data_IF_665895722507
#
_entry.id   IF_665895722507
#
_cell.length_a   1.000
_cell.length_b   1.000
_cell.length_c   1.000
_cell.angle_alpha   90.00
_cell.angle_beta   90.00
_cell.angle_gamma   90.00
#
_symmetry.space_group_name_H-M   'P 1'
#
loop_
_entity.id
_entity.type
_entity.pdbx_description
1 polymer ?
#
# COMPACT_ATOMS: atom_id res chain seq x y z
N UNK A 1 -21.67 8.38 15.30
CA UNK A 1 -19.87 8.80 15.74
C UNK A 1 -19.31 7.27 15.59
N UNK A 2 -19.19 6.77 16.91
CA UNK A 2 -18.25 5.28 17.07
C UNK A 2 -18.83 4.80 16.10
N UNK A 3 -20.04 4.03 15.80
CA UNK A 3 -19.86 3.20 14.75
C UNK A 3 -19.43 3.81 13.42
N UNK A 4 -19.18 4.44 12.87
CA UNK A 4 -19.23 5.12 11.50
C UNK A 4 -17.77 5.18 11.72
N UNK A 5 -17.15 5.51 12.61
CA UNK A 5 -15.56 5.69 13.03
C UNK A 5 -14.96 4.11 12.94
N UNK A 6 -15.69 3.20 13.68
CA UNK A 6 -15.21 1.43 13.59
C UNK A 6 -15.54 0.88 11.81
N UNK A 7 -16.38 1.49 11.16
CA UNK A 7 -16.68 1.33 10.01
C UNK A 7 -16.03 1.77 9.11
N UNK A 8 -15.03 2.74 9.14
CA UNK A 8 -14.28 3.48 8.16
C UNK A 8 -12.79 3.06 8.55
N UNK A 9 -12.38 2.60 9.87
CA UNK A 9 -11.14 2.16 10.13
C UNK A 9 -10.96 0.55 9.87
N UNK A 10 -11.99 -0.40 9.93
CA UNK A 10 -12.32 -1.71 9.92
C UNK A 10 -12.21 -2.17 8.45
N UNK A 11 -13.21 -1.26 7.31
CA UNK A 11 -13.02 -1.41 6.28
C UNK A 11 -11.83 -1.17 5.81
N UNK A 12 -10.74 -0.07 5.70
CA UNK A 12 -9.44 0.67 5.54
C UNK A 12 -8.91 -0.61 5.91
N UNK A 13 -8.54 -1.08 7.26
CA UNK A 13 -7.35 -1.95 7.66
C UNK A 13 -8.07 -3.16 7.41
N UNK A 14 -9.00 -3.55 7.26
CA UNK A 14 -9.06 -4.77 6.27
C UNK A 14 -8.78 -5.27 4.98
N UNK A 15 -9.14 -4.02 4.21
CA UNK A 15 -8.76 -4.09 2.82
C UNK A 15 -7.49 -4.06 2.41
N UNK A 16 -6.16 -3.44 3.83
CA UNK A 16 -5.06 -2.88 3.86
C UNK A 16 -4.47 -4.69 3.86
N UNK A 17 -4.98 -5.10 4.68
CA UNK A 17 -4.40 -6.95 5.20
C UNK A 17 -4.97 -7.57 4.06
N UNK A 18 -5.88 -7.56 3.12
CA UNK A 18 -6.45 -8.79 2.23
C UNK A 18 -5.46 -8.13 1.13
N UNK A 19 -5.38 -6.98 0.53
CA UNK A 19 -4.55 -6.64 -0.43
C UNK A 19 -3.09 -6.82 -0.27
N UNK A 20 -2.26 -6.82 0.69
CA UNK A 20 -1.71 -6.60 1.02
C UNK A 20 -0.82 -8.37 1.15
N UNK A 21 -1.07 -8.99 2.08
CA UNK A 21 -1.16 -10.35 2.64
C UNK A 21 -1.63 -11.57 1.82
N UNK A 22 -2.63 -11.32 1.68
CA UNK A 22 -3.70 -12.43 0.85
C UNK A 22 -3.46 -12.51 -0.42
N UNK A 23 -3.81 -11.27 -1.18
CA UNK A 23 -4.23 -11.06 -2.93
C UNK A 23 -2.83 -11.26 -3.28
N UNK A 24 -1.95 -10.38 -3.02
CA UNK A 24 -0.62 -9.97 -3.52
C UNK A 24 0.23 -11.14 -3.59
N UNK A 25 0.27 -12.13 -2.20
CA UNK A 25 1.30 -12.81 -2.43
C UNK A 25 0.56 -14.26 -3.45
N UNK A 26 -0.96 -14.68 -3.12
CA UNK A 26 -1.46 -15.57 -4.21
C UNK A 26 -1.30 -15.38 -5.77
N UNK A 27 -1.52 -13.58 -5.57
CA UNK A 27 -1.27 -13.78 -7.26
C UNK A 27 0.36 -13.33 -8.00
N UNK A 28 0.91 -13.01 -6.83
CA UNK A 28 2.45 -13.31 -7.18
C UNK A 28 3.02 -14.83 -7.50
N UNK A 29 2.39 -15.43 -6.85
CA UNK A 29 2.54 -17.10 -7.16
C UNK A 29 2.01 -17.85 -8.32
N UNK A 30 0.60 -17.12 -8.39
CA UNK A 30 -0.04 -18.26 -9.71
C UNK A 30 -0.32 -17.31 -11.05
N UNK A 31 0.23 -16.44 -10.67
CA UNK A 31 -0.24 -15.05 -12.18
C UNK A 31 0.90 -14.97 -12.66
N UNK A 32 1.42 -15.08 -14.27
CA UNK A 32 2.12 -13.90 -15.08
C UNK A 32 2.75 -13.34 -14.28
N UNK A 33 4.26 -12.48 -14.48
CA UNK A 33 4.66 -11.69 -13.79
C UNK A 33 4.09 -10.36 -14.47
N UNK A 34 4.06 -10.28 -15.80
CA UNK A 34 3.41 -9.12 -16.46
C UNK A 34 1.49 -8.60 -16.19
N UNK A 35 1.73 -9.91 -16.11
CA UNK A 35 -0.37 -10.03 -15.46
C UNK A 35 0.01 -9.43 -14.53
N UNK A 36 0.64 -9.96 -13.24
CA UNK A 36 0.45 -9.26 -11.77
C UNK A 36 0.77 -8.07 -11.78
N UNK A 37 1.55 -7.60 -12.17
CA UNK A 37 2.20 -6.09 -12.10
C UNK A 37 1.21 -5.03 -13.25
N UNK A 38 0.76 -5.68 -14.16
CA UNK A 38 -0.61 -4.93 -14.38
C UNK A 38 -1.87 -4.76 -13.82
N UNK A 39 -2.35 -5.74 -13.18
CA UNK A 39 -3.30 -5.85 -12.14
C UNK A 39 -2.82 -4.85 -10.91
N UNK A 40 -1.62 -4.88 -10.45
CA UNK A 40 -1.47 -4.20 -9.74
C UNK A 40 -1.06 -2.73 -9.79
N UNK A 41 -0.43 -2.12 -11.26
CA UNK A 41 -0.70 -0.45 -11.81
C UNK A 41 -2.41 -0.40 -11.67
N UNK A 42 -2.84 -1.00 -11.72
CA UNK A 42 -4.85 -0.68 -12.08
C UNK A 42 -5.01 -0.24 -10.88
N UNK A 43 -4.85 -1.31 -9.95
CA UNK A 43 -5.58 -1.66 -8.65
C UNK A 43 -4.84 -0.23 -7.33
N UNK A 44 -3.96 -0.06 -7.86
CA UNK A 44 -3.02 0.03 -6.71
C UNK A 44 -3.83 1.90 -6.29
N UNK A 45 -3.94 2.76 -7.35
CA UNK A 45 -4.51 4.13 -7.22
C UNK A 45 -5.76 3.85 -6.65
N UNK A 46 -6.20 2.96 -6.89
CA UNK A 46 -8.25 3.02 -6.31
C UNK A 46 -7.28 2.39 -4.86
N UNK A 47 -6.74 1.34 -4.48
CA UNK A 47 -6.54 1.73 -3.15
C UNK A 47 -5.67 2.59 -1.91
N UNK A 48 -4.77 3.32 -2.69
CA UNK A 48 -4.39 3.93 -2.12
C UNK A 48 -5.56 5.61 -1.93
N UNK A 49 -6.35 5.77 -2.72
CA UNK A 49 -7.16 6.82 -2.80
C UNK A 49 -8.39 5.93 -1.39
N UNK A 50 -9.19 4.99 -1.46
CA UNK A 50 -9.95 4.31 -0.82
C UNK A 50 -9.40 5.03 0.99
N UNK A 51 -8.13 4.41 0.97
CA UNK A 51 -7.12 4.14 2.59
C UNK A 51 -7.03 5.38 2.56
N UNK A 52 -6.63 6.98 1.57
CA UNK A 52 -6.58 7.94 2.24
C UNK A 52 -8.03 8.72 2.62
N UNK A 53 -9.66 8.52 2.05
CA UNK A 53 -10.41 8.56 1.86
C UNK A 53 -11.00 8.08 3.40
N UNK A 54 -10.68 6.92 3.91
CA UNK A 54 -11.21 6.44 4.72
C UNK A 54 -10.63 7.06 5.98
N UNK A 55 -9.08 7.50 5.90
CA UNK A 55 -8.25 8.11 7.01
C UNK A 55 -9.16 9.52 7.19
N UNK A 56 -8.83 10.26 5.72
CA UNK A 56 -9.69 11.69 6.09
C UNK A 56 -10.82 11.67 6.77
N UNK A 57 -11.88 10.85 6.47
CA UNK A 57 -13.33 10.89 7.03
C UNK A 57 -13.54 10.34 8.87
N UNK A 58 -12.08 9.80 8.71
CA UNK A 58 -11.98 9.53 10.15
C UNK A 58 -11.61 10.48 10.91
N UNK A 59 -10.81 11.25 10.34
CA UNK A 59 -10.05 12.18 11.39
C UNK A 59 -11.00 13.52 11.36
N UNK A 60 -11.90 13.50 10.11
CA UNK A 60 -13.18 14.51 10.58
C UNK A 60 -14.19 14.27 11.36
N UNK A 61 -14.69 12.90 11.58
CA UNK A 61 -15.42 12.33 12.75
C UNK A 61 -14.81 12.59 13.93
N UNK A 62 -13.45 12.76 13.94
CA UNK A 62 -12.80 12.60 15.60
C UNK A 62 -12.80 14.25 15.48
N UNK A 63 -12.33 15.27 15.28
CA UNK A 63 -12.45 16.57 15.06
C UNK A 63 -13.85 16.90 15.26
N UNK A 64 -15.07 16.61 14.77
CA UNK A 64 -16.24 16.82 15.12
C UNK A 64 -16.34 16.67 16.34
N UNK A 65 -15.98 15.46 16.75
CA UNK A 65 -16.65 14.77 18.43
C UNK A 65 -15.85 15.30 19.61
N UNK A 66 -14.41 16.09 19.40
CA UNK A 66 -13.69 16.68 20.33
C UNK A 66 -13.76 18.03 19.98
N UNK A 67 -14.86 19.07 19.90
CA UNK A 67 -14.60 20.37 19.42
C UNK A 67 -13.79 21.57 20.21
N UNK A 68 -13.89 21.22 21.54
CA UNK A 68 -13.91 21.92 23.14
C UNK A 68 -12.53 21.81 24.12
N UNK A 69 -12.00 20.14 24.05
CA UNK A 69 -11.31 19.84 24.96
C UNK A 69 -9.36 20.35 24.82
N UNK A 70 -9.22 20.76 25.98
CA UNK A 70 -7.55 20.54 25.77
C UNK A 70 -7.14 19.16 24.89
N UNK A 71 -6.62 18.89 24.00
CA UNK A 71 -6.45 17.62 23.30
C UNK A 71 -5.22 16.83 24.57
N UNK A 72 -5.61 16.06 24.97
CA UNK A 72 -4.40 15.25 25.74
C UNK A 72 -3.68 14.94 24.67
N UNK A 73 -2.34 14.42 25.23
CA UNK A 73 -1.54 13.50 24.28
C UNK A 73 -1.95 12.44 23.02
N UNK A 74 -2.70 11.50 24.26
CA UNK A 74 -3.28 10.73 22.97
C UNK A 74 -4.05 11.36 21.93
N UNK A 75 -4.54 12.32 22.31
CA UNK A 75 -5.77 12.49 21.31
C UNK A 75 -4.74 13.27 19.94
N UNK A 76 -3.73 14.01 20.47
CA UNK A 76 -2.47 14.24 19.48
C UNK A 76 -1.98 13.12 18.68
N UNK A 77 -1.94 11.88 19.19
CA UNK A 77 -0.99 10.93 18.71
C UNK A 77 -1.86 10.57 17.70
N UNK A 78 -3.03 10.28 17.76
CA UNK A 78 -4.37 10.06 16.74
C UNK A 78 -4.07 10.56 15.68
N UNK A 79 -4.35 11.95 16.01
CA UNK A 79 -4.38 13.18 14.64
C UNK A 79 -3.44 13.58 14.13
N UNK A 80 -1.87 13.05 14.28
CA UNK A 80 -0.92 12.54 13.49
C UNK A 80 -0.62 11.64 12.82
N UNK A 81 -1.01 10.33 13.37
CA UNK A 81 -1.48 8.73 12.80
C UNK A 81 -1.99 9.26 12.12
N UNK A 82 -3.37 9.70 11.85
CA UNK A 82 -4.25 10.18 10.27
C UNK A 82 -3.66 11.15 9.26
N UNK A 83 -3.20 12.18 9.90
CA UNK A 83 -2.31 12.35 9.03
C UNK A 83 -1.14 12.26 8.31
N UNK A 84 0.02 11.01 9.28
CA UNK A 84 0.66 10.54 8.51
C UNK A 84 0.17 9.43 7.51
N UNK A 85 -1.08 8.84 7.69
CA UNK A 85 -2.23 8.17 6.93
C UNK A 85 -2.46 8.52 5.72
N UNK A 86 -2.74 9.84 5.64
CA UNK A 86 -2.95 10.37 4.50
C UNK A 86 -1.87 11.07 3.93
N UNK A 87 -1.25 11.46 4.08
CA UNK A 87 0.20 11.92 3.53
C UNK A 87 1.24 11.08 2.98
N UNK A 88 1.23 9.49 3.65
CA UNK A 88 1.69 8.09 2.91
C UNK A 88 0.56 7.96 1.95
N UNK A 89 -0.61 7.61 2.14
CA UNK A 89 -1.25 7.70 1.13
C UNK A 89 -1.64 7.78 -0.56
N UNK A 90 -1.74 9.51 0.00
CA UNK A 90 -1.08 10.73 -1.33
C UNK A 90 0.30 10.27 -2.17
N UNK A 91 1.01 10.32 -1.19
CA UNK A 91 2.26 10.21 -1.92
C UNK A 91 2.69 8.61 -2.25
N UNK A 92 2.14 8.02 -1.97
CA UNK A 92 2.10 6.35 -2.60
C UNK A 92 1.46 6.57 -4.09
N UNK A 93 0.23 7.12 -3.91
CA UNK A 93 -0.98 7.78 -5.17
C UNK A 93 -0.18 8.04 -6.53
N UNK A 94 0.44 9.36 -5.92
CA UNK A 94 0.74 10.92 -7.12
C UNK A 94 2.18 9.98 -7.49
N UNK A 95 3.05 9.94 -6.47
CA UNK A 95 4.39 9.51 -6.51
C UNK A 95 4.82 8.16 -6.81
N UNK A 96 4.99 7.38 -5.78
CA UNK A 96 5.62 6.25 -5.75
C UNK A 96 4.72 4.99 -6.44
N UNK A 97 3.41 4.98 -7.17
CA UNK A 97 2.68 4.41 -7.94
C UNK A 97 3.07 4.55 -9.04
N UNK A 98 2.63 6.17 -10.03
CA UNK A 98 3.25 6.79 -10.77
C UNK A 98 4.72 6.20 -11.22
N UNK A 99 5.54 6.28 -10.14
CA UNK A 99 7.46 6.37 -10.89
C UNK A 99 7.37 4.79 -10.83
N UNK A 100 6.93 3.81 -10.26
CA UNK A 100 6.98 2.33 -9.78
C UNK A 100 6.50 1.67 -11.18
N UNK A 101 4.90 2.45 -11.24
CA UNK A 101 4.23 1.75 -12.47
C UNK A 101 5.54 1.92 -13.94
N UNK A 102 5.89 3.22 -13.98
CA UNK A 102 6.53 3.44 -15.49
C UNK A 102 7.48 2.67 -15.48
N UNK A 103 8.52 2.86 -14.34
CA UNK A 103 10.12 1.68 -14.21
C UNK A 103 9.35 0.46 -14.22
N UNK A 104 8.09 -0.12 -14.04
CA UNK A 104 7.56 -1.74 -14.34
C UNK A 104 6.94 -2.06 -15.68
N UNK A 105 6.72 -0.26 -16.67
CA UNK A 105 6.29 -0.38 -17.80
C UNK A 105 7.59 -0.60 -18.86
N UNK A 106 8.63 -0.22 -18.62
CA UNK A 106 9.57 -0.52 -19.11
C UNK A 106 10.96 -1.86 -19.03
N UNK A 107 10.55 -2.02 -17.76
CA UNK A 107 11.47 -3.72 -17.34
C UNK A 107 10.08 -4.50 -18.00
N UNK A 108 9.18 -4.52 -18.62
CA UNK A 108 8.66 -5.48 -18.95
C UNK A 108 8.98 -5.11 -20.41
N UNK A 109 8.97 -4.19 -20.97
CA UNK A 109 8.96 -4.03 -22.47
C UNK A 109 10.76 -4.76 -22.61
N UNK A 110 12.16 -4.58 -22.20
CA UNK A 110 12.73 -5.24 -22.40
C UNK A 110 12.79 -6.78 -22.04
N UNK A 111 11.85 -6.84 -20.99
CA UNK A 111 11.73 -9.31 -20.54
C UNK A 111 10.94 -9.44 -21.82
N UNK A 112 9.83 -8.64 -22.54
CA UNK A 112 9.08 -9.27 -23.89
C UNK A 112 10.35 -8.91 -24.89
N UNK A 113 11.09 -8.21 -25.09
CA UNK A 113 12.21 -8.51 -26.09
C UNK A 113 12.75 -9.80 -26.36
N UNK A 114 12.79 -10.18 -24.83
CA UNK A 114 13.90 -11.51 -24.91
C UNK A 114 13.21 -12.44 -24.71
N UNK A 115 11.88 -12.14 -24.94
CA UNK A 115 10.34 -13.46 -24.75
C UNK A 115 10.25 -13.80 -23.43
N UNK A 116 10.66 -12.87 -22.45
CA UNK A 116 10.37 -13.05 -21.14
C UNK A 116 9.14 -12.51 -20.66
N UNK A 117 8.13 -13.03 -19.16
CA UNK A 117 7.05 -12.49 -18.72
C UNK A 117 5.79 -12.71 -18.31
N UNK A 118 5.87 -14.22 -19.05
CA UNK A 118 4.48 -15.04 -18.90
C UNK A 118 5.08 -16.29 -18.36
N UNK A 119 6.07 -16.07 -17.37
CA UNK A 119 6.41 -17.45 -16.48
C UNK A 119 5.77 -17.31 -15.14
N UNK A 120 5.49 -18.19 -14.62
CA UNK A 120 4.51 -18.25 -13.23
C UNK A 120 5.50 -19.01 -12.46
N UNK A 121 5.04 -18.30 -11.13
CA UNK A 121 5.84 -19.42 -9.57
C UNK A 121 7.41 -18.80 -10.00
N UNK A 122 8.20 -20.08 -8.92
CA UNK A 122 9.49 -19.71 -8.78
C UNK A 122 10.23 -19.55 -10.32
N UNK A 123 9.98 -20.73 -11.04
CA UNK A 123 10.09 -20.71 -12.46
C UNK A 123 10.82 -19.23 -13.44
N UNK A 124 9.87 -18.03 -13.05
CA UNK A 124 10.07 -17.12 -13.53
C UNK A 124 11.46 -16.46 -13.18
N UNK A 125 11.94 -16.91 -11.93
CA UNK A 125 12.97 -15.91 -11.47
C UNK A 125 14.96 -16.49 -12.07
N UNK A 126 14.72 -17.81 -12.41
CA UNK A 126 16.07 -17.79 -13.71
C UNK A 126 16.38 -17.03 -14.58
N UNK A 127 15.45 -16.87 -15.73
CA UNK A 127 15.62 -16.17 -17.11
C UNK A 127 15.77 -14.74 -16.56
N UNK A 128 15.22 -13.90 -15.77
CA UNK A 128 15.23 -12.69 -14.78
C UNK A 128 16.84 -12.64 -14.29
N UNK A 129 16.95 -13.34 -13.17
CA UNK A 129 18.22 -13.53 -12.96
C UNK A 129 19.43 -13.19 -13.97
N UNK A 130 19.41 -13.99 -15.13
CA UNK A 130 20.50 -14.65 -16.20
C UNK A 130 20.26 -13.10 -16.64
N UNK A 131 19.06 -12.01 -17.44
CA UNK A 131 19.01 -11.08 -18.08
C UNK A 131 19.64 -9.82 -16.69
N UNK A 132 19.92 -10.10 -15.78
CA UNK A 132 19.76 -9.09 -14.59
C UNK A 132 21.46 -9.08 -14.35
N UNK A 133 22.00 -10.61 -14.73
CA UNK A 133 23.81 -10.57 -14.72
C UNK A 133 23.79 -9.84 -16.12
N UNK A 134 23.34 -10.29 -17.22
CA UNK A 134 23.90 -9.85 -18.59
C UNK A 134 23.67 -8.35 -18.85
N UNK A 135 22.56 -7.87 -18.62
CA UNK A 135 22.49 -6.12 -18.56
C UNK A 135 22.66 -5.32 -17.63
N UNK A 136 23.61 -4.33 -17.97
CA UNK A 136 23.74 -3.42 -16.41
C UNK A 136 22.61 -2.37 -16.66
N UNK A 137 21.76 -1.93 -17.76
CA UNK A 137 21.02 -1.21 -17.48
C UNK A 137 19.65 -2.05 -17.06
N UNK A 138 19.61 -3.06 -17.66
CA UNK A 138 18.21 -3.96 -16.90
C UNK A 138 18.58 -3.99 -15.48
N UNK A 139 19.78 -3.89 -14.98
CA UNK A 139 20.13 -4.53 -13.82
C UNK A 139 19.82 -3.40 -12.69
N UNK A 140 20.03 -2.07 -13.29
CA UNK A 140 20.17 -0.27 -12.61
C UNK A 140 18.10 -0.09 -12.57
N UNK A 141 17.60 -0.66 -13.55
CA UNK A 141 16.47 -0.27 -13.98
C UNK A 141 15.38 -0.99 -12.77
N UNK A 142 16.20 -2.77 -12.54
CA UNK A 142 15.46 -3.40 -11.22
C UNK A 142 15.91 -2.82 -10.19
N UNK A 143 16.77 -2.06 -10.09
CA UNK A 143 17.15 -1.59 -8.39
C UNK A 143 16.36 -0.39 -7.97
N UNK A 144 16.64 0.31 -8.91
CA UNK A 144 15.58 1.33 -9.06
C UNK A 144 14.17 0.95 -8.76
N UNK A 145 13.50 0.02 -9.55
CA UNK A 145 12.47 -0.46 -9.39
C UNK A 145 11.87 -1.11 -7.74
N UNK A 146 13.43 -1.76 -7.47
CA UNK A 146 13.12 -2.34 -5.74
C UNK A 146 13.26 -1.30 -4.41
N UNK A 147 13.87 -0.65 -4.94
CA UNK A 147 14.08 0.72 -3.90
C UNK A 147 12.76 1.78 -3.92
N UNK A 148 11.88 1.84 -5.06
CA UNK A 148 10.39 2.76 -4.66
C UNK A 148 9.53 1.64 -4.88
N UNK A 149 9.49 0.54 -5.16
CA UNK A 149 8.04 -0.67 -4.56
C UNK A 149 8.36 -0.63 -3.10
N UNK A 150 9.85 -0.66 -2.71
CA UNK A 150 10.32 -1.26 -0.56
C UNK A 150 9.63 0.20 -0.16
N UNK A 151 10.08 1.33 -0.80
CA UNK A 151 9.33 2.61 0.10
C UNK A 151 7.78 2.59 -0.09
N UNK A 152 7.66 2.70 -0.75
CA UNK A 152 5.94 2.49 -1.08
C UNK A 152 5.20 1.54 -0.23
N UNK A 153 6.01 0.07 0.09
CA UNK A 153 5.49 -1.26 0.82
C UNK A 153 5.52 -0.44 2.53
N UNK A 154 6.51 0.16 2.77
CA UNK A 154 7.20 0.57 3.60
C UNK A 154 5.81 1.59 4.12
N UNK A 155 5.04 2.85 3.33
CA UNK A 155 4.83 3.78 3.75
C UNK A 155 3.09 2.66 3.78
N UNK A 156 2.84 1.62 3.02
CA UNK A 156 1.42 1.25 3.41
C UNK A 156 1.49 0.16 4.70
N UNK A 157 2.80 -0.62 4.94
CA UNK A 157 2.63 -1.06 6.46
C UNK A 157 2.78 -0.40 7.49
N UNK A 158 2.68 1.25 7.40
CA UNK A 158 3.08 2.15 8.51
C UNK A 158 1.91 2.03 8.71
N UNK A 159 0.83 2.25 7.65
CA UNK A 159 -0.76 2.70 7.77
C UNK A 159 -1.31 1.56 7.94
N UNK A 160 -0.99 0.22 7.96
CA UNK A 160 -1.46 -0.61 8.42
C UNK A 160 -1.61 -0.97 9.76
N UNK A 161 0.07 -0.63 10.43
CA UNK A 161 0.20 -0.82 11.93
C UNK A 161 -0.23 0.30 12.47
N UNK A 162 -0.77 1.32 11.90
CA UNK A 162 -1.29 2.80 12.53
C UNK A 162 -2.80 2.91 12.83
N UNK A 163 -3.16 1.93 11.90
CA UNK A 163 -4.92 2.54 11.94
C UNK A 163 -5.46 0.43 12.11
N UNK A 164 -4.34 0.04 12.94
CA UNK A 164 -4.46 -1.48 13.39
C UNK A 164 -4.37 -0.99 15.24
N UNK A 165 -3.44 0.03 15.49
CA UNK A 165 -3.47 0.72 16.45
C UNK A 165 -4.60 1.37 16.84
N UNK A 166 -5.10 2.08 15.69
CA UNK A 166 -6.37 2.73 16.37
C UNK A 166 -7.41 1.94 16.71
N UNK A 167 -7.55 0.37 15.77
CA UNK A 167 -8.76 0.15 15.74
C UNK A 167 -8.51 -0.47 17.42
N UNK A 168 -7.93 -0.92 17.20
CA UNK A 168 -7.58 -2.08 19.12
C UNK A 168 -7.93 -0.74 19.78
N UNK A 169 -7.31 0.89 19.72
CA UNK A 169 -7.95 1.69 21.11
C UNK A 169 -9.29 1.99 20.97
N UNK A 170 -9.97 2.01 20.05
CA UNK A 170 -11.06 1.97 19.75
C UNK A 170 -11.84 1.30 20.29
N UNK A 171 -11.64 -0.82 20.13
CA UNK A 171 -12.32 -1.74 20.85
C UNK A 171 -12.02 -1.62 22.24
N UNK A 172 -11.32 -1.55 22.89
CA UNK A 172 -10.95 -0.85 24.11
C UNK A 172 -11.85 -0.01 24.50
N UNK A 173 -12.09 0.82 24.22
CA UNK A 173 -12.84 2.01 24.64
C UNK A 173 -14.01 1.51 24.57
N UNK A 174 -14.48 1.11 23.34
CA UNK A 174 -16.10 0.24 23.37
C UNK A 174 -16.46 -0.54 24.58
N UNK A 175 -15.77 -1.78 24.61
CA UNK A 175 -15.78 -2.87 25.80
C UNK A 175 -16.00 -2.31 26.83
N UNK A 176 -15.73 -0.63 27.13
CA UNK A 176 -16.24 0.06 28.40
C UNK A 176 -17.36 1.25 28.82
N UNK A 177 -18.22 -0.21 27.78
CA UNK A 177 -19.77 0.27 27.98
C UNK A 177 -20.61 -0.64 27.77
#
# INVERSE_FOLDING_TARGET
IKLLHLLFLSTSWGMQVWVTFVAGFVMSRHLPRHTFGSIQRELFPYYFHISSTCAFLNLTLFAMSHPSERLGEEHMAQIIVFLVCIAASVLNTQWFGRVTSDIVAELHLVERSQGLGQEVGPAASEPRGQLRASDPSYRQLARRFAFYHALSSLCNLCCIVCNGLSLCHLAARLSAL
#
